data_IF_956899484710
#
_entry.id   IF_956899484710
#
_cell.length_a   1.000
_cell.length_b   1.000
_cell.length_c   1.000
_cell.angle_alpha   90.00
_cell.angle_beta   90.00
_cell.angle_gamma   90.00
#
_symmetry.space_group_name_H-M   'P 1'
#
loop_
_entity.id
_entity.type
_entity.pdbx_description
1 polymer ?
#
# COMPACT_ATOMS: atom_id res chain seq x y z
N UNK A 1 9.04 8.99 1.29
CA UNK A 1 9.92 7.96 1.48
C UNK A 1 10.36 7.16 3.21
N UNK A 2 10.83 8.93 2.99
CA UNK A 2 11.42 8.24 4.67
C UNK A 2 10.00 8.28 6.26
N UNK A 3 9.15 9.16 5.53
CA UNK A 3 7.98 9.58 6.73
C UNK A 3 6.93 8.05 6.28
N UNK A 4 7.28 7.35 5.23
CA UNK A 4 6.62 6.27 4.63
C UNK A 4 7.31 5.19 6.05
N UNK A 5 7.98 4.70 5.66
CA UNK A 5 9.22 3.96 6.17
C UNK A 5 9.04 4.10 8.12
N UNK A 6 9.18 5.53 8.43
CA UNK A 6 8.74 5.60 9.84
C UNK A 6 7.57 5.17 10.32
N UNK A 7 6.34 5.05 9.35
CA UNK A 7 5.09 5.09 9.96
C UNK A 7 5.23 3.60 9.48
N UNK A 8 5.69 2.54 9.27
CA UNK A 8 5.69 1.34 9.36
C UNK A 8 6.25 0.30 10.36
N UNK A 9 7.04 1.04 10.96
CA UNK A 9 8.15 0.78 11.77
C UNK A 9 7.09 1.08 13.48
N UNK A 10 5.66 0.94 13.18
CA UNK A 10 4.52 1.41 14.18
C UNK A 10 3.19 0.21 14.18
N UNK A 11 3.82 -0.21 13.49
CA UNK A 11 2.63 -1.37 13.27
C UNK A 11 3.22 -2.62 13.91
N UNK A 12 2.52 -3.43 14.04
CA UNK A 12 2.54 -4.67 15.07
C UNK A 12 4.00 -5.08 14.05
N UNK A 13 4.62 -6.00 15.14
CA UNK A 13 5.70 -7.01 14.67
C UNK A 13 5.91 -7.81 13.33
N UNK A 14 4.40 -8.18 13.82
CA UNK A 14 3.46 -9.39 13.00
C UNK A 14 3.32 -9.40 11.52
N UNK A 15 3.34 -7.92 11.28
CA UNK A 15 3.09 -7.52 9.67
C UNK A 15 4.11 -7.66 8.76
N UNK A 16 3.32 -8.56 7.89
CA UNK A 16 4.50 -8.69 6.87
C UNK A 16 4.37 -7.71 5.92
N UNK A 17 5.88 -6.71 5.25
CA UNK A 17 5.58 -6.38 4.32
C UNK A 17 6.26 -6.50 3.32
N UNK A 18 6.17 -6.20 2.20
CA UNK A 18 6.28 -6.47 0.87
C UNK A 18 6.30 -5.22 -0.22
N UNK A 19 7.61 -4.92 -0.53
CA UNK A 19 8.01 -3.58 -1.21
C UNK A 19 8.09 -3.99 -2.52
N UNK A 20 7.62 -3.38 -3.65
CA UNK A 20 7.56 -3.72 -5.23
C UNK A 20 8.84 -2.33 -5.38
N UNK A 21 9.65 -2.54 -5.88
CA UNK A 21 10.41 -1.37 -6.70
C UNK A 21 9.97 -0.27 -7.44
N UNK A 22 10.38 0.84 -7.26
CA UNK A 22 9.55 2.38 -7.61
C UNK A 22 10.24 1.91 -9.39
N UNK A 23 9.30 2.25 -10.33
CA UNK A 23 10.16 2.36 -11.76
C UNK A 23 11.27 3.11 -11.81
N UNK A 24 12.49 3.24 -12.68
CA UNK A 24 13.76 3.45 -13.03
C UNK A 24 14.01 5.31 -12.88
N UNK A 25 13.17 5.71 -12.22
CA UNK A 25 13.31 7.35 -12.81
C UNK A 25 14.45 7.65 -11.81
N UNK A 26 14.83 8.94 -11.44
CA UNK A 26 16.29 9.57 -11.24
C UNK A 26 16.02 9.13 -10.05
N UNK A 27 15.16 9.09 -9.45
CA UNK A 27 14.97 9.79 -7.58
C UNK A 27 15.03 8.07 -7.28
N UNK A 28 14.91 7.28 -7.90
CA UNK A 28 14.57 5.95 -8.02
C UNK A 28 15.69 5.06 -6.85
N UNK A 29 17.29 5.42 -7.18
CA UNK A 29 17.95 5.10 -6.35
C UNK A 29 18.14 5.49 -4.91
N UNK A 30 17.91 6.46 -4.90
CA UNK A 30 17.67 6.62 -3.21
C UNK A 30 16.65 6.20 -2.61
N UNK A 31 15.33 6.06 -3.18
CA UNK A 31 14.09 5.18 -2.69
C UNK A 31 14.83 3.74 -2.60
N UNK A 32 15.13 3.19 -3.42
CA UNK A 32 16.10 1.73 -3.63
C UNK A 32 16.68 1.62 -2.05
N UNK A 33 17.99 2.35 -1.99
CA UNK A 33 18.82 2.30 -0.60
C UNK A 33 18.22 2.18 0.24
N UNK A 34 17.30 3.30 0.40
CA UNK A 34 16.19 3.26 1.63
C UNK A 34 15.85 2.06 1.75
N UNK A 35 14.76 1.51 1.20
CA UNK A 35 14.29 0.21 0.86
C UNK A 35 15.21 -1.28 1.55
N UNK A 36 16.42 -0.81 0.92
CA UNK A 36 17.02 -2.04 1.29
C UNK A 36 17.69 -2.05 2.28
N UNK A 37 17.76 -0.81 3.04
CA UNK A 37 18.49 -0.72 4.38
C UNK A 37 16.91 -1.48 5.19
N UNK A 38 16.47 -0.68 5.15
CA UNK A 38 15.34 -1.15 5.67
C UNK A 38 15.01 -2.42 6.25
N UNK A 39 14.29 -3.28 5.08
CA UNK A 39 14.74 -4.54 4.69
C UNK A 39 15.55 -5.29 5.63
N UNK A 40 16.37 -4.72 5.61
CA UNK A 40 18.09 -5.49 5.83
C UNK A 40 18.01 -5.63 7.70
N UNK A 41 17.66 -4.76 8.23
CA UNK A 41 17.01 -4.80 9.50
C UNK A 41 15.73 -5.21 10.01
N UNK A 42 14.72 -5.67 8.97
CA UNK A 42 13.53 -5.96 9.56
C UNK A 42 13.28 -7.25 8.92
N UNK A 43 12.99 -8.57 9.71
CA UNK A 43 13.08 -9.94 9.66
C UNK A 43 11.70 -10.12 9.03
N UNK A 44 10.99 -8.65 9.22
CA UNK A 44 9.35 -9.44 8.41
C UNK A 44 9.12 -8.22 6.96
N UNK A 45 10.06 -8.03 6.17
CA UNK A 45 9.93 -7.04 5.64
C UNK A 45 10.87 -7.85 4.69
N UNK A 46 10.29 -7.91 2.98
CA UNK A 46 10.94 -8.07 1.84
C UNK A 46 10.81 -7.14 0.20
N UNK A 47 11.86 -6.96 -0.29
CA UNK A 47 11.65 -6.08 -1.32
C UNK A 47 12.20 -7.25 -2.65
N UNK A 48 11.43 -6.80 -3.53
CA UNK A 48 11.21 -7.13 -5.18
C UNK A 48 11.74 -5.93 -5.89
N UNK A 49 12.53 -6.32 -6.71
CA UNK A 49 13.11 -5.39 -8.24
C UNK A 49 11.73 -5.49 -8.90
N UNK A 50 11.09 -6.56 -8.94
CA UNK A 50 9.89 -6.85 -10.58
C UNK A 50 9.00 -8.35 -9.47
N UNK A 51 7.90 -8.24 -9.44
CA UNK A 51 7.24 -9.25 -9.13
C UNK A 51 6.58 -9.47 -10.76
N UNK A 52 6.57 -8.67 -11.95
CA UNK A 52 5.74 -8.78 -12.88
C UNK A 52 4.06 -8.83 -12.75
N UNK A 53 3.83 -9.14 -13.91
CA UNK A 53 2.20 -9.14 -13.57
C UNK A 53 1.77 -10.37 -12.73
N UNK A 54 2.12 -11.32 -13.01
CA UNK A 54 1.10 -12.37 -12.68
C UNK A 54 1.31 -12.86 -10.72
N UNK A 55 2.50 -12.33 -10.59
CA UNK A 55 2.99 -12.66 -9.58
C UNK A 55 2.47 -11.31 -8.49
N UNK A 56 2.60 -10.12 -9.01
CA UNK A 56 1.78 -8.99 -8.44
C UNK A 56 -0.05 -9.37 -7.98
N UNK A 57 -0.49 -10.12 -9.01
CA UNK A 57 -1.87 -10.28 -8.85
C UNK A 57 -2.13 -11.42 -7.99
N UNK A 58 -1.09 -12.31 -7.84
CA UNK A 58 -1.57 -13.67 -7.24
C UNK A 58 -0.94 -12.99 -5.55
N UNK A 59 0.07 -12.22 -5.56
CA UNK A 59 -0.04 -11.70 -4.19
C UNK A 59 -1.11 -10.73 -3.61
N UNK A 60 -1.69 -9.81 -4.48
CA UNK A 60 -2.84 -9.40 -3.79
C UNK A 60 -3.55 -10.15 -3.04
N UNK A 61 -3.99 -11.28 -3.65
CA UNK A 61 -4.98 -12.27 -2.82
C UNK A 61 -4.42 -12.73 -1.62
N UNK A 62 -3.21 -12.40 -0.89
CA UNK A 62 -2.88 -13.00 0.16
C UNK A 62 -2.05 -11.44 0.96
N UNK A 63 -2.78 -10.29 0.65
CA UNK A 63 -2.21 -9.43 1.49
C UNK A 63 -3.24 -8.23 1.95
N UNK A 64 -3.43 -7.84 3.05
CA UNK A 64 -4.40 -6.57 3.92
C UNK A 64 -4.41 -5.55 2.64
N UNK A 65 -3.64 -4.71 2.36
CA UNK A 65 -3.45 -3.84 1.30
C UNK A 65 -2.58 -3.73 0.85
N UNK A 66 -2.85 -2.01 -0.03
CA UNK A 66 -1.67 -2.04 -1.20
C UNK A 66 -1.28 -0.17 -0.38
N UNK A 67 -0.26 0.14 0.07
CA UNK A 67 0.12 1.16 0.25
C UNK A 67 1.45 1.98 -0.32
N UNK A 68 1.34 3.32 -0.79
CA UNK A 68 1.94 3.72 -1.44
C UNK A 68 1.40 4.93 -2.66
N UNK A 69 1.85 4.98 -3.94
CA UNK A 69 1.36 5.77 -5.06
C UNK A 69 1.21 5.17 -6.18
N UNK A 70 1.20 3.94 -6.26
CA UNK A 70 1.02 3.09 -7.64
C UNK A 70 -0.42 3.21 -8.08
N UNK A 71 -0.43 3.14 -9.39
CA UNK A 71 -1.97 3.44 -9.90
C UNK A 71 -2.41 1.88 -9.23
N UNK A 72 -1.40 0.84 -9.33
CA UNK A 72 -2.52 -0.79 -8.70
C UNK A 72 -3.42 -0.14 -7.65
N UNK A 73 -3.16 0.51 -6.65
CA UNK A 73 -4.05 0.62 -5.21
C UNK A 73 -5.09 1.54 -5.55
N UNK A 74 -5.24 1.80 -7.24
CA UNK A 74 -6.67 2.49 -7.33
C UNK A 74 -7.26 1.65 -8.44
N UNK A 75 -6.38 1.08 -9.09
CA UNK A 75 -7.15 -0.34 -10.51
C UNK A 75 -7.08 -1.36 -9.95
N UNK A 76 -5.98 -1.67 -9.74
CA UNK A 76 -6.01 -3.61 -9.27
C UNK A 76 -6.51 -4.11 -8.23
N UNK A 77 -5.94 -3.15 -7.10
CA UNK A 77 -6.49 -3.60 -5.54
C UNK A 77 -7.97 -3.73 -4.96
N UNK A 78 -8.77 -2.43 -5.67
CA UNK A 78 -10.43 -2.57 -5.40
C UNK A 78 -11.24 -3.75 -5.88
N UNK A 79 -10.23 -4.31 -7.30
CA UNK A 79 -10.82 -5.62 -7.75
C UNK A 79 -11.10 -7.10 -6.78
N UNK A 80 -9.28 -7.05 -6.00
CA UNK A 80 -9.57 -7.50 -5.41
C UNK A 80 -10.04 -7.53 -3.55
N UNK A 81 -10.44 -6.48 -3.71
CA UNK A 81 -11.10 -6.00 -2.31
C UNK A 81 -10.86 -6.05 -1.34
N UNK A 82 -9.47 -5.44 -1.43
CA UNK A 82 -8.36 -5.19 -0.98
C UNK A 82 -7.60 -3.64 -0.86
N UNK A 83 -7.97 -3.22 0.74
CA UNK A 83 -7.73 -1.60 1.10
C UNK A 83 -6.41 -0.80 0.70
N UNK A 84 -6.71 0.17 -0.24
CA UNK A 84 -5.51 0.97 -0.32
C UNK A 84 -5.70 2.14 0.33
N UNK A 85 -4.05 2.54 0.81
CA UNK A 85 -3.62 4.04 1.23
C UNK A 85 -2.66 4.55 0.22
N UNK A 86 -3.59 5.26 -0.72
CA UNK A 86 -2.84 6.35 -1.69
C UNK A 86 -2.21 7.46 -1.00
N UNK A 87 -0.44 7.54 -0.91
CA UNK A 87 -0.08 8.62 -0.74
C UNK A 87 -0.12 9.80 -1.44
N UNK A 88 0.04 11.09 -1.14
CA UNK A 88 0.00 12.15 -1.80
C UNK A 88 -1.12 12.06 -3.61
N UNK A 89 -0.35 13.24 -4.52
CA UNK A 89 -1.10 13.56 -5.18
C UNK A 89 -0.96 13.09 -6.45
N UNK A 90 -0.10 11.76 -6.73
CA UNK A 90 0.21 11.06 -8.03
C UNK A 90 -0.97 10.80 -8.39
N UNK A 91 -1.73 10.22 -7.82
CA UNK A 91 -2.90 9.37 -8.80
C UNK A 91 -4.54 10.24 -8.33
N UNK A 92 -4.23 11.73 -8.29
CA UNK A 92 -5.65 12.92 -8.71
C UNK A 92 -6.08 12.86 -9.10
N UNK A 93 -7.30 13.04 -9.51
CA UNK A 93 -8.28 12.90 -10.29
C UNK A 93 -8.77 11.67 -10.86
N UNK A 94 -8.33 10.37 -10.27
CA UNK A 94 -8.67 9.09 -10.92
C UNK A 94 -9.85 9.18 -9.65
N UNK A 95 -10.70 8.35 -10.48
CA UNK A 95 -11.85 7.87 -9.28
C UNK A 95 -11.67 6.90 -8.36
N UNK A 96 -12.54 7.03 -7.74
CA UNK A 96 -11.57 6.54 -6.00
C UNK A 96 -13.08 5.38 -6.18
N UNK A 97 -12.64 4.11 -5.45
CA UNK A 97 -13.14 3.15 -4.86
C UNK A 97 -13.62 3.32 -3.51
N UNK A 98 -14.59 2.54 -2.44
CA UNK A 98 -14.69 2.85 -1.14
C UNK A 98 -13.69 2.26 -0.66
N UNK A 99 -12.87 1.30 -1.08
CA UNK A 99 -11.64 0.70 -0.48
C UNK A 99 -10.19 1.36 -0.51
N UNK A 100 -10.19 2.72 -1.10
CA UNK A 100 -9.31 3.67 -0.72
C UNK A 100 -9.26 4.38 0.16
N UNK A 101 -8.25 4.62 0.87
CA UNK A 101 -8.17 5.99 1.81
C UNK A 101 -7.05 7.01 1.15
N UNK A 102 -7.13 8.32 0.99
CA UNK A 102 -6.02 9.07 0.10
C UNK A 102 -5.56 10.00 1.60
N UNK A 103 -4.52 9.91 1.49
CA UNK A 103 -3.39 10.46 2.63
C UNK A 103 -2.20 11.18 2.51
N UNK A 104 -2.05 12.71 3.01
CA UNK A 104 -0.53 13.56 2.70
C UNK A 104 0.69 12.24 3.14
N UNK A 105 1.73 12.67 2.37
CA UNK A 105 3.03 12.17 2.78
C UNK A 105 3.86 12.43 4.01
N UNK A 106 2.82 12.75 4.65
CA UNK A 106 3.64 13.09 6.48
C UNK A 106 2.94 11.50 7.31
N UNK A 107 4.34 11.61 8.02
CA UNK A 107 3.96 10.14 9.22
C UNK A 107 2.56 10.14 9.74
N UNK A 108 2.05 11.22 10.10
CA UNK A 108 1.08 10.84 10.97
C UNK A 108 -0.30 10.81 10.35
N UNK A 109 -0.40 11.28 8.83
CA UNK A 109 -1.14 11.07 8.40
C UNK A 109 -1.29 9.87 7.71
N UNK A 110 -0.26 9.07 7.14
CA UNK A 110 0.04 7.57 7.46
C UNK A 110 -0.37 6.85 8.23
N UNK A 111 -0.39 7.06 9.84
CA UNK A 111 -0.68 6.63 10.72
C UNK A 111 -1.73 6.65 11.03
N UNK A 112 -2.78 7.48 10.79
CA UNK A 112 -4.10 7.71 10.83
C UNK A 112 -4.60 7.18 9.56
N UNK A 113 -4.14 6.85 8.76
CA UNK A 113 -4.58 6.06 7.29
C UNK A 113 -4.48 4.80 7.62
N UNK A 114 -3.45 3.93 8.61
CA UNK A 114 -3.26 2.97 8.52
C UNK A 114 -4.50 2.57 10.19
N UNK A 115 -4.72 3.10 10.88
CA UNK A 115 -5.49 2.91 12.00
C UNK A 115 -7.07 2.91 11.37
N UNK A 116 -7.35 3.46 10.29
CA UNK A 116 -8.69 3.73 9.31
C UNK A 116 -8.77 2.33 8.20
N UNK A 117 -7.66 2.13 8.14
CA UNK A 117 -7.50 0.60 7.18
C UNK A 117 -7.54 -0.58 8.08
N UNK A 118 -7.26 -0.56 8.96
CA UNK A 118 -7.84 -1.30 10.30
C UNK A 118 -8.40 -1.15 11.23
N UNK A 119 -9.69 -0.25 10.84
CA UNK A 119 -10.82 -0.18 12.05
C UNK A 119 -11.79 -1.56 11.39
N UNK A 120 -12.68 -1.90 12.24
CA UNK A 120 -13.74 -2.70 12.12
C UNK A 120 -14.80 -1.87 11.06
N UNK A 121 -15.05 -0.81 10.91
CA UNK A 121 -16.14 0.01 10.08
C UNK A 121 -15.35 -0.04 8.81
N UNK A 122 -14.14 0.28 8.41
CA UNK A 122 -13.11 0.09 6.79
C UNK A 122 -13.59 -1.41 6.27
N UNK A 123 -13.47 -2.08 7.35
CA UNK A 123 -13.09 -3.67 7.01
C UNK A 123 -14.40 -4.28 7.14
N UNK A 124 -15.59 -3.28 7.20
CA UNK A 124 -16.79 -3.83 7.00
C UNK A 124 -17.20 -3.03 5.58
N UNK A 125 -17.19 -1.56 5.51
CA UNK A 125 -17.24 -1.24 4.47
C UNK A 125 -16.52 -1.24 2.73
N UNK A 126 -15.92 -1.91 2.94
CA UNK A 126 -14.78 -2.83 1.41
C UNK A 126 -15.09 -4.04 0.95
N UNK A 127 -15.93 -4.86 1.75
CA UNK A 127 -16.45 -5.63 1.29
C UNK A 127 -17.82 -6.05 1.20
N UNK A 128 -19.06 -5.06 1.16
CA UNK A 128 -20.48 -4.91 0.78
C UNK A 128 -20.87 -4.70 -0.23
N UNK A 129 -19.91 -4.63 -1.16
CA UNK A 129 -20.88 -3.82 -2.52
C UNK A 129 -21.14 -3.79 -4.06
N UNK A 130 -20.55 -5.65 -3.69
CA UNK A 130 -20.55 -6.38 -5.02
C UNK A 130 -21.92 -6.99 -5.00
N UNK A 131 -23.11 -7.18 -3.89
CA UNK A 131 -24.17 -7.66 -4.32
C UNK A 131 -25.16 -6.83 -4.58
N UNK A 132 -25.18 -5.60 -4.97
CA UNK A 132 -26.17 -4.92 -6.03
C UNK A 132 -26.32 -4.30 -7.18
N UNK A 133 -25.43 -5.50 -7.86
CA UNK A 133 -25.66 -5.08 -9.60
C UNK A 133 -25.68 -6.33 -10.18
N UNK A 134 -26.92 -7.18 -9.63
CA UNK A 134 -27.59 -8.23 -10.43
C UNK A 134 -28.78 -8.53 -10.18
#
# INVERSE_FOLDING_TARGET
MIELLSSLETLSPETGLIFTMPNADTDGRIIFELVKEFTSSHSNAWYFTSLGQTRYLSCLQFVDAVVGNSSSGIIEAPSFKIGTINIGDRQKGRLRAKSIIDCEPKKIEIIDAFKRLYSSDFQKKSFYDCQSLW
#
